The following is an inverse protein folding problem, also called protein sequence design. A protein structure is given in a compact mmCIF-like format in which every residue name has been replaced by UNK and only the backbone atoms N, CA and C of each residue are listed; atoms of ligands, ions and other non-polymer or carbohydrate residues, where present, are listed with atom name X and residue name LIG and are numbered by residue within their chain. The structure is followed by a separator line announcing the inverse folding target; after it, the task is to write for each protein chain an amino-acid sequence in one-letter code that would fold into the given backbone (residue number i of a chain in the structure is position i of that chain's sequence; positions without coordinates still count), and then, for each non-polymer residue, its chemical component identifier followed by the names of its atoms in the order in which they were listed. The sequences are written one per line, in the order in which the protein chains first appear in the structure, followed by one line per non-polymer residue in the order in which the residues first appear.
data_IF_959906611952
#
_entry.id   IF_959906611952
#
_cell.length_a   1.000
_cell.length_b   1.000
_cell.length_c   1.000
_cell.angle_alpha   90.00
_cell.angle_beta   90.00
_cell.angle_gamma   90.00
#
_symmetry.space_group_name_H-M   'P 1'
#
loop_
_entity.id
_entity.type
_entity.pdbx_description
1 polymer ?
#
# COMPACT_ATOMS: atom_id res chain seq x y z
N UNK A 1 9.45 10.88 -1.40
CA UNK A 1 9.30 9.50 -0.74
C UNK A 1 10.23 8.91 -1.69
N UNK A 2 10.52 7.70 -1.14
CA UNK A 2 11.88 6.83 -1.89
C UNK A 2 10.72 5.66 -1.86
N UNK A 3 10.93 5.73 -3.57
CA UNK A 3 9.77 5.09 -4.83
C UNK A 3 9.90 3.45 -4.08
N UNK A 4 11.24 2.78 -3.97
CA UNK A 4 11.58 2.06 -3.96
C UNK A 4 11.74 1.22 -2.42
N UNK A 5 11.61 1.91 -1.41
CA UNK A 5 11.48 1.53 -0.04
C UNK A 5 10.31 0.04 0.16
N UNK A 6 10.37 -1.27 0.49
CA UNK A 6 9.77 -2.35 0.97
C UNK A 6 8.92 -1.60 2.06
N UNK A 7 7.43 -1.88 1.50
CA UNK A 7 6.32 -1.26 2.97
C UNK A 7 5.34 -2.63 3.55
N UNK A 8 5.54 -3.88 2.53
CA UNK A 8 5.30 -5.23 3.13
C UNK A 8 6.69 -6.26 2.83
N UNK A 9 7.42 -6.44 3.88
CA UNK A 9 8.37 -7.50 3.37
C UNK A 9 7.58 -8.77 3.17
N UNK A 10 6.15 -9.61 3.80
CA UNK A 10 5.75 -10.67 3.35
C UNK A 10 5.48 -10.90 2.07
N UNK A 11 4.91 -9.73 1.47
CA UNK A 11 4.36 -9.86 -0.02
C UNK A 11 5.63 -9.05 -1.32
N UNK A 12 6.77 -8.92 -0.20
CA UNK A 12 7.68 -7.78 -1.26
C UNK A 12 6.95 -6.46 -1.93
N UNK A 13 6.11 -5.56 -1.14
CA UNK A 13 5.36 -4.62 -1.56
C UNK A 13 6.10 -3.39 -1.23
N UNK A 14 6.38 -2.29 -2.24
CA UNK A 14 7.03 -0.96 -2.53
C UNK A 14 5.96 -0.41 -2.55
N UNK A 15 6.60 1.24 -2.04
CA UNK A 15 5.51 2.51 -2.18
C UNK A 15 5.10 2.10 -3.41
N UNK A 16 6.15 2.34 -4.56
CA UNK A 16 5.48 2.18 -5.85
C UNK A 16 4.40 1.50 -6.27
N UNK A 17 4.59 0.34 -5.73
CA UNK A 17 3.34 -0.59 -5.91
C UNK A 17 1.97 0.06 -5.25
N UNK A 18 1.92 0.61 -4.04
CA UNK A 18 1.13 1.50 -4.01
C UNK A 18 0.53 2.82 -4.79
N UNK A 19 1.93 2.96 -5.06
CA UNK A 19 1.34 4.68 -6.19
C UNK A 19 0.50 4.50 -7.53
N UNK A 20 1.16 2.89 -8.03
CA UNK A 20 0.59 2.26 -9.03
C UNK A 20 -0.39 1.84 -9.33
N UNK A 21 -0.92 0.92 -8.13
CA UNK A 21 -2.53 0.54 -7.30
C UNK A 21 -3.53 2.03 -7.18
N UNK A 22 -2.92 3.31 -6.59
CA UNK A 22 -3.94 4.37 -7.22
C UNK A 22 -4.04 4.66 -8.24
N UNK A 23 -2.80 5.25 -9.50
CA UNK A 23 -2.98 5.27 -10.31
C UNK A 23 -3.74 4.55 -11.05
N UNK A 24 -4.11 3.39 -10.55
CA UNK A 24 -4.81 2.20 -11.85
C UNK A 24 -6.04 2.51 -11.26
N UNK A 25 -6.10 3.36 -10.19
CA UNK A 25 -7.95 4.20 -10.09
C UNK A 25 -8.54 3.06 -8.67
N UNK A 26 -7.31 2.49 -7.52
CA UNK A 26 -7.80 2.37 -6.72
C UNK A 26 -8.10 3.38 -5.28
N UNK A 27 -9.43 3.51 -4.64
CA UNK A 27 -9.83 4.75 -3.84
C UNK A 27 -9.39 4.68 -2.44
N UNK A 28 -9.67 3.24 -1.98
CA UNK A 28 -9.22 3.04 -0.51
C UNK A 28 -7.75 1.97 -0.05
N UNK A 29 -7.61 2.63 0.94
CA UNK A 29 -6.71 1.00 1.42
C UNK A 29 -7.12 -0.62 1.25
N UNK A 30 -8.36 -0.99 1.44
CA UNK A 30 -8.86 -1.90 1.14
C UNK A 30 -8.53 -2.42 -0.45
N UNK A 31 -8.93 -1.46 -1.66
CA UNK A 31 -8.68 -1.69 -2.95
C UNK A 31 -7.26 -2.31 -3.24
N UNK A 32 -6.30 -1.10 -2.66
CA UNK A 32 -5.37 -1.08 -2.53
C UNK A 32 -4.66 -2.35 -2.44
N UNK A 33 -5.06 -2.82 -1.08
CA UNK A 33 -4.98 -4.41 -0.45
C UNK A 33 -5.11 -5.56 -1.65
N UNK A 34 -6.21 -5.85 -2.06
CA UNK A 34 -6.63 -6.28 -3.25
C UNK A 34 -6.09 -6.49 -4.46
N UNK A 35 -5.74 -5.28 -4.54
CA UNK A 35 -4.39 -5.28 -5.41
C UNK A 35 -2.99 -5.96 -5.29
N UNK A 36 -2.46 -5.03 -4.68
CA UNK A 36 -0.65 -5.25 -4.70
C UNK A 36 -0.68 -6.26 -2.96
N UNK A 37 -1.57 -6.97 -2.32
CA UNK A 37 -2.23 -8.04 -1.53
C UNK A 37 -1.07 -7.16 0.17
N UNK A 38 -0.99 -6.12 0.57
CA UNK A 38 -0.17 -5.30 1.21
C UNK A 38 -0.51 -5.48 2.36
N UNK A 39 0.07 -6.14 3.22
CA UNK A 39 -1.07 -6.49 4.75
C UNK A 39 -1.71 -8.03 5.32
N UNK A 40 -1.72 -8.54 3.96
CA UNK A 40 -2.59 -10.03 4.16
C UNK A 40 -1.48 -11.15 4.46
N UNK A 41 -0.35 -10.81 4.86
CA UNK A 41 0.44 -11.37 5.16
C UNK A 41 0.34 -12.01 6.75
N UNK A 42 1.04 -11.47 7.46
CA UNK A 42 1.69 -10.96 8.68
C UNK A 42 0.71 -10.12 9.52
N UNK A 43 0.24 -8.63 8.97
CA UNK A 43 -0.72 -7.81 9.78
C UNK A 43 0.08 -6.71 10.10
N UNK A 44 1.34 -7.35 10.50
CA UNK A 44 2.17 -6.02 11.20
C UNK A 44 2.07 -4.62 10.70
N UNK A 45 2.24 -4.61 9.36
CA UNK A 45 1.95 -3.21 8.42
C UNK A 45 1.18 -2.89 7.80
N UNK A 46 -0.38 -3.40 8.31
CA UNK A 46 -1.43 -2.93 7.84
C UNK A 46 -1.46 -1.15 8.66
N UNK A 47 -1.45 -0.80 9.79
CA UNK A 47 -2.04 0.56 9.87
C UNK A 47 -1.28 1.26 9.22
N UNK A 48 -0.02 1.07 9.49
CA UNK A 48 0.73 2.06 8.50
C UNK A 48 0.69 2.50 6.82
N UNK A 49 0.76 1.42 6.06
CA UNK A 49 -0.02 1.35 5.00
C UNK A 49 -1.18 2.10 4.60
N UNK A 50 -2.48 1.68 5.62
CA UNK A 50 -3.33 2.64 5.62
C UNK A 50 -2.94 3.93 5.76
N UNK A 51 -2.72 4.35 6.57
CA UNK A 51 -2.21 5.34 6.65
C UNK A 51 -1.18 5.96 5.58
N UNK A 52 -0.38 5.37 5.08
CA UNK A 52 0.29 5.72 3.62
C UNK A 52 -1.08 6.03 2.68
N UNK A 53 -1.64 4.89 2.20
CA UNK A 53 -2.72 5.44 1.65
C UNK A 53 -3.62 6.54 1.65
N UNK A 54 -3.82 6.64 2.88
CA UNK A 54 -4.76 7.74 2.89
C UNK A 54 -4.29 8.98 2.88
N UNK A 55 -2.90 9.36 3.36
CA UNK A 55 -1.44 10.51 2.90
C UNK A 55 -1.87 10.71 1.51
N UNK A 56 -1.42 9.28 0.79
CA UNK A 56 -1.57 9.13 -1.17
C UNK A 56 -2.74 9.68 -1.73
N UNK A 57 -4.14 9.23 -1.32
CA UNK A 57 -5.00 10.07 -1.16
C UNK A 57 -5.35 11.04 -1.32
N UNK A 58 -5.01 11.82 -0.45
CA UNK A 58 -5.01 13.02 0.08
C UNK A 58 -6.61 13.40 1.14
N UNK A 59 -6.51 12.43 2.13
CA UNK A 59 -7.87 12.43 2.93
C UNK A 59 -7.52 13.44 4.29
#
# INVERSE_FOLDING_TARGET
MDNDKVICGCKNVKVQDIENAIANGAKSFEEVQEVTEVGTGCGHCVENNRALVDELLGK
#
